data_IF_864246302816
#
_entry.id   IF_864246302816
#
_cell.length_a   1.000
_cell.length_b   1.000
_cell.length_c   1.000
_cell.angle_alpha   90.00
_cell.angle_beta   90.00
_cell.angle_gamma   90.00
#
_symmetry.space_group_name_H-M   'P 1'
#
loop_
_entity.id
_entity.type
_entity.pdbx_description
1 polymer ?
#
# COMPACT_ATOMS: atom_id res chain seq x y z
N UNK A 1 -20.92 64.34 -72.09
CA UNK A 1 -19.39 63.76 -71.98
C UNK A 1 -19.19 63.83 -70.45
N UNK A 2 -19.34 62.27 -70.24
CA UNK A 2 -18.77 61.81 -68.88
C UNK A 2 -17.99 60.30 -69.18
N UNK A 3 -16.66 60.14 -69.25
CA UNK A 3 -16.16 59.18 -69.25
C UNK A 3 -16.29 58.15 -67.96
N UNK A 4 -16.77 56.88 -67.96
CA UNK A 4 -16.91 56.23 -66.80
C UNK A 4 -15.68 55.12 -66.87
N UNK A 5 -14.79 55.05 -66.24
CA UNK A 5 -13.61 54.45 -65.65
C UNK A 5 -14.52 52.80 -64.84
N UNK A 6 -14.34 51.72 -66.00
CA UNK A 6 -14.62 50.09 -65.65
C UNK A 6 -13.22 50.15 -64.66
N UNK A 7 -13.47 49.42 -62.87
CA UNK A 7 -12.25 49.54 -62.45
C UNK A 7 -12.33 47.61 -62.65
N UNK A 8 -11.74 46.95 -62.80
CA UNK A 8 -11.59 45.40 -62.98
C UNK A 8 -11.36 44.88 -61.39
N UNK A 9 -12.07 44.18 -61.01
CA UNK A 9 -11.87 43.93 -59.05
C UNK A 9 -10.74 42.28 -59.56
N UNK A 10 -10.05 42.56 -59.44
CA UNK A 10 -8.91 41.50 -59.15
C UNK A 10 -9.41 40.29 -58.16
N UNK A 11 -9.98 39.14 -58.19
CA UNK A 11 -10.30 38.21 -57.44
C UNK A 11 -9.20 37.47 -57.36
N UNK A 12 -8.73 37.74 -55.38
CA UNK A 12 -7.71 37.13 -54.83
C UNK A 12 -8.00 35.54 -54.41
N UNK A 13 -8.17 34.40 -54.54
CA UNK A 13 -8.10 32.97 -54.11
C UNK A 13 -7.89 32.95 -52.90
N UNK A 14 -8.46 32.64 -51.84
CA UNK A 14 -8.95 32.62 -50.55
C UNK A 14 -8.72 31.07 -50.16
N UNK A 15 -7.05 31.28 -49.92
CA UNK A 15 -6.18 30.26 -48.82
C UNK A 15 -6.95 29.84 -48.11
N UNK A 16 -8.02 28.36 -48.27
CA UNK A 16 -8.43 27.94 -47.13
C UNK A 16 -7.65 27.11 -46.35
N UNK A 17 -7.04 28.05 -44.86
CA UNK A 17 -6.45 27.26 -44.01
C UNK A 17 -7.45 26.50 -43.38
N UNK A 18 -6.80 25.21 -43.13
CA UNK A 18 -8.22 24.45 -41.99
C UNK A 18 -7.59 25.01 -40.92
N UNK A 19 -8.84 25.62 -39.98
CA UNK A 19 -8.57 25.63 -38.89
C UNK A 19 -8.67 24.41 -38.34
N UNK A 20 -7.70 23.53 -38.10
CA UNK A 20 -7.48 22.79 -36.97
C UNK A 20 -7.76 23.41 -35.49
N UNK A 21 -8.88 23.50 -35.62
CA UNK A 21 -9.59 22.99 -34.05
C UNK A 21 -8.90 22.24 -33.08
N UNK A 22 -7.81 22.19 -32.80
CA UNK A 22 -7.16 21.53 -31.77
C UNK A 22 -7.77 21.37 -30.79
N UNK A 23 -8.92 20.62 -30.40
CA UNK A 23 -10.05 20.51 -29.20
C UNK A 23 -8.44 20.59 -28.02
N UNK A 24 -8.43 21.93 -28.08
CA UNK A 24 -8.11 22.13 -26.24
C UNK A 24 -9.02 21.78 -25.53
N UNK A 25 -9.03 20.37 -25.19
CA UNK A 25 -9.37 19.55 -24.15
C UNK A 25 -8.58 19.91 -23.00
N UNK A 26 -9.57 21.11 -22.28
CA UNK A 26 -9.21 21.57 -20.91
C UNK A 26 -8.60 20.67 -19.61
N UNK A 27 -7.70 20.14 -19.97
CA UNK A 27 -7.45 19.27 -18.96
C UNK A 27 -6.94 19.86 -17.60
N UNK A 28 -7.56 20.15 -16.33
CA UNK A 28 -7.67 20.90 -15.54
C UNK A 28 -6.04 20.49 -15.28
N UNK A 29 -5.54 21.69 -14.14
CA UNK A 29 -3.89 21.18 -13.28
C UNK A 29 -3.83 19.78 -13.47
N UNK A 30 -2.63 19.10 -13.23
CA UNK A 30 -2.21 17.84 -13.18
C UNK A 30 -2.27 17.71 -12.07
N UNK A 31 -3.21 16.23 -12.16
CA UNK A 31 -3.37 15.75 -10.54
C UNK A 31 -1.95 15.42 -9.82
N UNK A 32 -1.91 15.42 -8.98
CA UNK A 32 -0.89 15.06 -8.14
C UNK A 32 -0.92 13.31 -7.46
N UNK A 33 0.06 12.58 -7.97
CA UNK A 33 0.59 10.88 -8.01
C UNK A 33 0.52 10.80 -6.70
N UNK A 34 -0.31 9.37 -6.34
CA UNK A 34 0.03 9.12 -5.02
C UNK A 34 -0.07 7.10 -5.86
N UNK A 35 0.69 6.19 -4.99
CA UNK A 35 0.74 4.85 -5.09
C UNK A 35 -0.23 4.65 -3.77
N UNK A 36 -0.80 3.16 -4.00
CA UNK A 36 -1.77 2.16 -3.28
C UNK A 36 -1.13 0.77 -3.25
N UNK A 37 -0.75 0.53 -2.24
CA UNK A 37 0.03 -0.95 -2.22
C UNK A 37 -1.48 -1.72 -1.18
N UNK A 38 -1.89 -2.81 -1.92
CA UNK A 38 -3.03 -3.84 -1.36
C UNK A 38 -2.49 -5.09 -1.29
N UNK A 39 -3.03 -5.64 -0.47
CA UNK A 39 -3.03 -7.16 -0.02
C UNK A 39 -3.32 -7.59 1.05
N UNK A 40 -3.56 -9.57 1.13
CA UNK A 40 -3.57 -9.77 2.40
C UNK A 40 -3.04 -9.69 3.44
N UNK A 41 -2.76 -9.51 4.61
CA UNK A 41 -1.90 -9.85 5.59
C UNK A 41 -1.16 -10.95 5.22
N UNK A 42 0.89 -11.12 5.59
CA UNK A 42 1.81 -11.56 5.17
C UNK A 42 1.90 -11.67 3.75
N UNK A 43 1.00 -11.25 2.71
CA UNK A 43 1.32 -11.20 1.74
C UNK A 43 3.10 -10.08 0.72
N UNK A 44 3.66 -9.44 1.56
CA UNK A 44 5.01 -8.80 1.40
C UNK A 44 4.46 -7.32 1.41
N UNK A 45 3.33 -6.60 1.31
CA UNK A 45 2.99 -5.43 1.18
C UNK A 45 3.73 -4.52 1.77
N UNK A 46 4.70 -4.07 3.13
CA UNK A 46 5.30 -3.33 3.83
C UNK A 46 6.45 -3.46 3.09
N UNK A 47 7.14 -4.69 2.08
CA UNK A 47 8.81 -4.91 1.55
C UNK A 47 8.36 -4.30 0.68
N UNK A 48 7.32 -4.44 -0.43
CA UNK A 48 6.88 -3.56 -1.29
C UNK A 48 7.06 -2.26 -1.44
N UNK A 49 6.31 -1.92 -0.14
CA UNK A 49 6.23 -0.36 -0.11
C UNK A 49 7.36 0.81 0.22
N UNK A 50 8.67 -0.76 1.15
CA UNK A 50 9.78 -0.13 1.45
C UNK A 50 10.97 0.04 -0.23
N UNK A 51 10.64 -1.13 -0.76
CA UNK A 51 11.56 -1.06 -2.33
C UNK A 51 11.15 0.01 -2.96
N UNK A 52 9.69 0.06 -3.13
CA UNK A 52 9.54 1.17 -4.31
C UNK A 52 9.65 2.90 -3.26
N UNK A 53 10.12 2.96 -2.17
CA UNK A 53 9.87 4.16 -1.77
C UNK A 53 11.54 4.50 -1.54
N UNK A 54 12.70 2.95 -1.79
CA UNK A 54 13.81 3.44 -1.69
C UNK A 54 14.18 3.84 -3.21
N UNK A 55 13.31 3.69 -4.12
CA UNK A 55 13.64 3.87 -5.57
C UNK A 55 13.25 4.76 -6.05
N UNK A 56 11.44 5.95 -5.16
CA UNK A 56 11.26 7.12 -6.42
C UNK A 56 10.97 7.76 -4.97
N UNK A 57 12.08 8.08 -4.11
CA UNK A 57 12.11 9.01 -2.85
C UNK A 57 10.78 9.12 -2.36
N UNK A 58 9.71 8.63 -1.77
CA UNK A 58 9.19 8.42 -1.27
C UNK A 58 8.69 8.32 0.43
N UNK A 59 7.33 8.67 1.02
CA UNK A 59 7.33 8.13 2.10
C UNK A 59 5.68 7.15 2.24
N UNK A 60 5.81 6.31 3.09
CA UNK A 60 4.86 5.79 3.86
C UNK A 60 3.92 6.02 4.61
N UNK A 61 2.28 6.09 3.95
CA UNK A 61 1.50 6.47 4.73
C UNK A 61 0.45 4.93 5.33
N UNK A 62 1.06 4.31 6.66
CA UNK A 62 0.46 3.35 7.19
C UNK A 62 -1.42 3.17 7.22
N UNK A 63 -1.89 2.15 6.56
CA UNK A 63 -3.48 2.57 6.62
C UNK A 63 -3.85 0.98 7.68
N UNK A 64 -3.07 0.24 8.30
CA UNK A 64 -3.18 -1.24 8.97
C UNK A 64 -4.19 -0.23 10.57
N UNK A 65 -5.40 -1.10 10.62
CA UNK A 65 -6.10 -0.63 11.41
C UNK A 65 -5.26 -0.61 12.97
N UNK A 66 -4.34 -1.85 12.82
CA UNK A 66 -3.83 -1.99 14.16
C UNK A 66 -2.33 -1.54 14.70
N UNK A 67 -1.97 -1.39 13.47
CA UNK A 67 0.05 -1.06 13.87
C UNK A 67 -0.34 0.59 13.82
N UNK A 68 -1.51 1.53 13.49
CA UNK A 68 -1.75 2.87 13.92
C UNK A 68 -1.62 2.99 15.08
N UNK A 69 -1.65 1.79 16.39
CA UNK A 69 -2.15 2.33 17.50
C UNK A 69 -0.15 2.12 18.46
N UNK A 70 0.20 2.82 19.41
CA UNK A 70 1.08 2.34 20.19
C UNK A 70 1.24 1.25 20.81
N UNK A 71 2.63 0.04 21.02
CA UNK A 71 2.60 -0.96 21.68
C UNK A 71 2.16 -2.14 20.94
N UNK A 72 2.13 -3.22 21.62
CA UNK A 72 2.09 -4.46 20.57
C UNK A 72 2.76 -4.32 19.54
N UNK A 73 4.09 -4.17 18.95
CA UNK A 73 5.16 -4.44 18.19
C UNK A 73 5.03 -5.51 17.46
N UNK A 74 5.47 -6.51 17.88
CA UNK A 74 5.24 -7.79 17.98
C UNK A 74 3.85 -8.26 17.87
N UNK A 75 3.08 -8.36 18.20
CA UNK A 75 1.78 -8.45 18.13
C UNK A 75 0.57 -8.33 16.93
N UNK A 76 1.02 -7.28 16.78
CA UNK A 76 0.30 -6.09 15.25
C UNK A 76 1.53 -6.63 14.56
N UNK A 77 2.49 -7.20 13.89
CA UNK A 77 3.73 -7.03 13.52
C UNK A 77 3.86 -5.87 12.85
N UNK A 78 4.34 -4.89 13.84
CA UNK A 78 4.66 -3.44 13.28
C UNK A 78 6.64 -3.44 12.31
N UNK A 79 6.12 -3.02 11.40
CA UNK A 79 7.65 -3.02 10.66
C UNK A 79 9.12 -2.09 11.77
N UNK A 80 10.26 -3.04 11.87
CA UNK A 80 11.09 -2.66 13.00
C UNK A 80 11.57 -1.14 12.31
N UNK A 81 12.87 -0.87 12.87
CA UNK A 81 13.54 0.35 12.34
C UNK A 81 14.45 0.27 11.45
N UNK A 82 14.64 -1.16 11.71
CA UNK A 82 15.42 -1.54 10.26
C UNK A 82 15.01 -1.79 9.36
N UNK A 83 13.90 -2.47 9.31
CA UNK A 83 13.50 -2.88 8.47
C UNK A 83 12.76 -1.88 7.33
N UNK A 84 12.71 -0.47 8.06
CA UNK A 84 12.37 0.62 7.36
C UNK A 84 13.48 1.32 6.67
N UNK A 85 14.71 0.64 6.93
CA UNK A 85 15.71 1.04 5.65
C UNK A 85 15.91 2.79 5.32
N UNK A 86 15.34 3.57 6.58
CA UNK A 86 15.30 5.10 6.52
C UNK A 86 14.18 5.69 6.19
N UNK A 87 13.25 5.13 5.31
CA UNK A 87 11.87 5.48 4.95
C UNK A 87 11.10 6.26 6.11
N UNK A 88 10.78 7.06 5.67
CA UNK A 88 9.42 8.14 6.46
C UNK A 88 8.02 7.09 6.91
N UNK A 89 7.73 6.69 7.84
CA UNK A 89 6.33 6.04 8.65
C UNK A 89 5.72 7.27 9.23
N UNK A 90 4.67 7.24 8.46
CA UNK A 90 3.28 7.94 9.10
C UNK A 90 1.79 6.69 9.25
N UNK A 91 1.28 7.83 10.23
CA UNK A 91 -0.04 6.75 10.89
C UNK A 91 0.94 5.61 11.59
N UNK A 92 1.90 5.04 11.70
CA UNK A 92 2.50 4.00 12.03
C UNK A 92 2.48 4.12 13.92
N UNK A 93 2.70 3.83 15.00
CA UNK A 93 2.50 3.70 16.36
C UNK A 93 1.85 5.22 17.10
N UNK A 94 0.80 6.06 16.46
CA UNK A 94 0.29 7.64 16.88
C UNK A 94 -0.61 8.07 17.73
N UNK A 95 -1.41 6.18 17.74
CA UNK A 95 -2.57 6.47 18.42
C UNK A 95 -2.98 6.04 20.15
N UNK A 96 -3.18 6.14 21.25
CA UNK A 96 -3.23 5.66 22.45
C UNK A 96 -4.37 4.73 22.15
N UNK A 97 -3.70 3.28 22.89
CA UNK A 97 -3.96 2.32 22.51
C UNK A 97 -5.29 1.83 23.30
N UNK A 98 -5.97 2.84 23.76
CA UNK A 98 -7.21 2.88 24.57
C UNK A 98 -8.06 3.35 23.53
N UNK A 99 -7.65 4.46 22.70
CA UNK A 99 -8.44 5.58 22.08
C UNK A 99 -9.14 4.66 21.34
N UNK A 100 -10.38 5.00 20.87
CA UNK A 100 -11.01 4.76 19.46
C UNK A 100 -10.31 5.34 18.30
N UNK A 101 -10.00 4.38 17.17
CA UNK A 101 -9.96 5.18 15.54
C UNK A 101 -11.35 4.35 14.54
N UNK A 102 -11.18 5.15 14.05
CA UNK A 102 -12.33 5.11 13.09
C UNK A 102 -11.49 5.25 11.72
N UNK A 103 -12.34 4.73 10.25
CA UNK A 103 -12.55 5.21 9.28
C UNK A 103 -12.37 6.66 8.82
N UNK A 104 -12.89 7.23 10.07
CA UNK A 104 -13.11 8.82 9.82
C UNK A 104 -11.79 9.50 10.01
N UNK A 105 -11.41 9.22 11.21
CA UNK A 105 -9.94 9.35 11.82
C UNK A 105 -9.05 9.34 11.08
N UNK A 106 -9.08 8.06 10.56
CA UNK A 106 -7.80 7.54 9.74
C UNK A 106 -7.83 8.40 8.71
N UNK A 107 -8.84 8.80 7.38
CA UNK A 107 -9.21 9.35 6.58
C UNK A 107 -8.89 10.88 7.25
N UNK A 108 -9.07 11.65 7.91
CA UNK A 108 -8.44 12.97 8.43
C UNK A 108 -7.38 13.10 8.19
N UNK A 109 -6.16 11.95 9.09
CA UNK A 109 -4.82 12.19 9.68
C UNK A 109 -4.11 11.99 8.10
N UNK A 110 -4.40 10.97 7.30
CA UNK A 110 -3.79 10.40 6.38
C UNK A 110 -4.41 11.56 5.41
N UNK A 111 -5.53 12.32 5.08
CA UNK A 111 -5.29 13.79 4.21
C UNK A 111 -4.14 14.62 4.60
N UNK A 112 -3.87 14.92 6.50
CA UNK A 112 -2.88 15.69 6.43
C UNK A 112 -1.58 15.22 6.40
N UNK A 113 -1.06 14.34 6.19
CA UNK A 113 0.15 13.34 6.18
C UNK A 113 0.38 13.43 4.92
N UNK A 114 -0.58 12.62 3.59
CA UNK A 114 -0.26 13.42 2.33
C UNK A 114 -0.30 14.50 1.49
N UNK A 115 -0.96 15.63 1.63
CA UNK A 115 -0.52 17.52 2.10
C UNK A 115 1.01 17.02 2.29
N UNK A 116 1.18 17.29 3.39
CA UNK A 116 2.78 17.24 4.16
C UNK A 116 3.48 16.72 3.22
N UNK A 117 3.20 15.36 3.13
CA UNK A 117 4.50 14.57 1.87
C UNK A 117 4.67 15.57 0.47
N UNK A 118 3.61 15.62 -0.09
CA UNK A 118 3.71 16.34 -1.36
C UNK A 118 4.37 17.48 -1.58
N UNK A 119 3.83 18.40 -0.60
CA UNK A 119 3.94 19.50 -0.18
C UNK A 119 5.86 19.96 0.19
N UNK A 120 6.67 18.67 0.37
CA UNK A 120 7.89 18.34 0.06
C UNK A 120 8.51 17.76 -1.53
N UNK A 121 7.26 17.56 -2.47
CA UNK A 121 7.35 17.21 -3.56
C UNK A 121 8.46 15.58 -3.62
N UNK A 122 7.89 14.23 -1.94
CA UNK A 122 8.17 13.62 -1.97
C UNK A 122 6.37 12.61 -2.80
N UNK A 123 6.88 11.17 -3.06
CA UNK A 123 6.12 10.45 -3.53
C UNK A 123 4.94 9.85 -2.02
N UNK A 124 3.79 10.09 -1.88
CA UNK A 124 3.03 9.61 -0.94
C UNK A 124 2.56 7.86 -1.69
N UNK A 125 2.76 6.91 -0.17
CA UNK A 125 2.91 5.55 -0.77
C UNK A 125 1.78 4.90 0.47
N UNK A 126 0.71 5.02 0.15
CA UNK A 126 -0.43 4.33 1.01
C UNK A 126 -0.14 2.85 0.90
N UNK A 127 -0.09 2.05 2.65
CA UNK A 127 0.00 0.90 2.26
C UNK A 127 -0.94 0.60 3.55
N UNK A 128 -1.28 -0.99 2.99
CA UNK A 128 -1.98 -1.33 4.55
C UNK A 128 -2.76 -2.56 4.15
N UNK A 129 -3.05 -3.41 5.21
CA UNK A 129 -4.75 -5.10 5.73
C UNK A 129 -5.82 -4.31 5.22
N UNK A 130 -5.95 -3.29 6.03
CA UNK A 130 -7.48 -2.53 6.30
C UNK A 130 -8.26 -1.51 5.13
N UNK A 131 -8.49 -2.55 4.07
CA UNK A 131 -8.98 -2.30 2.54
C UNK A 131 -10.43 -1.36 3.34
N UNK A 132 -10.89 -1.09 3.97
CA UNK A 132 -12.06 -0.23 4.16
C UNK A 132 -11.45 1.01 5.10
N UNK A 133 -10.08 1.17 5.22
CA UNK A 133 -9.58 3.11 5.41
C UNK A 133 -9.28 3.60 4.19
N UNK A 134 -8.28 2.13 2.99
CA UNK A 134 -7.76 2.58 1.90
C UNK A 134 -9.37 3.30 1.31
N UNK A 135 -10.52 2.55 1.39
CA UNK A 135 -11.63 3.03 0.20
C UNK A 135 -12.67 4.38 0.96
N UNK A 136 -12.47 4.31 2.73
CA UNK A 136 -12.99 5.27 3.31
C UNK A 136 -12.21 6.73 2.60
N UNK A 137 -10.80 6.69 2.31
CA UNK A 137 -10.04 7.80 2.32
C UNK A 137 -9.83 7.70 0.57
N UNK A 138 -10.08 6.77 -0.53
CA UNK A 138 -10.07 6.96 -1.82
C UNK A 138 -11.64 7.01 -2.33
N UNK A 139 -12.22 8.39 -1.90
CA UNK A 139 -13.61 8.53 -2.35
C UNK A 139 -13.28 9.19 -3.76
N UNK A 140 -14.68 9.83 -3.97
CA UNK A 140 -14.78 10.69 -5.29
C UNK A 140 -14.08 11.74 -5.45
N UNK A 141 -14.23 12.53 -4.08
CA UNK A 141 -12.99 13.75 -3.84
C UNK A 141 -11.77 13.40 -3.74
N UNK A 142 -11.25 12.54 -2.99
CA UNK A 142 -9.95 11.86 -3.25
C UNK A 142 -9.50 11.71 -4.86
N UNK A 143 -10.49 11.32 -5.71
CA UNK A 143 -9.90 10.47 -6.84
C UNK A 143 -10.00 11.98 -7.73
N UNK A 144 -11.05 13.08 -7.54
CA UNK A 144 -10.87 14.40 -8.09
C UNK A 144 -9.39 15.13 -8.13
N UNK A 145 -9.00 14.84 -6.88
CA UNK A 145 -7.65 15.41 -6.82
C UNK A 145 -6.35 14.71 -7.15
N UNK A 146 -6.49 13.50 -6.43
CA UNK A 146 -5.09 12.64 -6.93
C UNK A 146 -5.56 11.62 -8.06
N UNK A 147 -4.21 11.26 -8.91
CA UNK A 147 -4.28 10.38 -9.78
C UNK A 147 -3.55 9.23 -8.67
N UNK A 148 -4.43 7.82 -8.59
CA UNK A 148 -3.97 6.52 -7.93
C UNK A 148 -3.37 5.25 -8.63
N UNK A 149 -1.97 4.72 -8.32
CA UNK A 149 -1.69 3.95 -8.83
C UNK A 149 -1.83 2.64 -7.65
N UNK A 150 -2.96 1.53 -8.06
CA UNK A 150 -2.93 0.82 -7.28
C UNK A 150 -2.02 -0.53 -7.45
N UNK A 151 -1.75 -1.18 -6.58
CA UNK A 151 -0.82 -2.37 -6.75
C UNK A 151 -1.15 -3.33 -5.46
N UNK A 152 -1.62 -4.73 -5.95
CA UNK A 152 -2.20 -5.53 -4.97
C UNK A 152 -0.97 -6.51 -5.05
N UNK A 153 -0.59 -6.83 -3.73
CA UNK A 153 0.18 -8.10 -3.91
C UNK A 153 -0.54 -9.23 -3.80
N UNK A 154 -0.51 -10.35 -4.03
CA UNK A 154 -1.16 -11.50 -4.39
C UNK A 154 -0.60 -12.60 -4.01
N UNK A 155 -0.98 -13.45 -3.35
CA UNK A 155 -0.07 -14.85 -3.17
C UNK A 155 -1.47 -15.82 -2.84
N UNK A 156 -1.63 -17.18 -3.35
CA UNK A 156 -2.36 -18.12 -3.44
C UNK A 156 -2.89 -18.31 -2.36
N UNK A 157 -4.04 -18.72 -1.79
CA UNK A 157 -4.55 -18.88 -0.53
C UNK A 157 -3.73 -19.94 0.87
N UNK A 158 -3.58 -20.93 -0.09
CA UNK A 158 -3.14 -22.08 0.24
C UNK A 158 -1.40 -21.93 1.23
N UNK A 159 -0.77 -21.43 0.05
CA UNK A 159 0.39 -20.89 0.61
C UNK A 159 0.65 -19.70 1.39
N UNK A 160 -0.12 -19.07 1.27
CA UNK A 160 -0.21 -17.94 2.29
C UNK A 160 -0.67 -18.57 3.81
N UNK A 161 -1.37 -19.39 3.68
CA UNK A 161 -1.53 -19.90 4.92
C UNK A 161 -0.72 -20.17 5.94
N UNK A 162 -0.05 -21.11 5.18
CA UNK A 162 1.53 -21.72 5.67
C UNK A 162 1.98 -20.74 6.23
N UNK A 163 2.30 -19.65 5.06
CA UNK A 163 3.27 -18.82 5.92
C UNK A 163 2.92 -17.69 7.07
N UNK A 164 1.42 -17.55 7.11
CA UNK A 164 1.20 -16.35 8.27
C UNK A 164 0.67 -17.56 9.66
N UNK A 165 0.60 -18.73 9.16
CA UNK A 165 0.88 -19.45 10.42
C UNK A 165 2.21 -19.59 11.10
N UNK A 166 3.42 -19.99 10.16
CA UNK A 166 4.70 -19.93 10.25
C UNK A 166 5.13 -18.59 11.10
N UNK A 167 4.64 -17.42 10.43
CA UNK A 167 4.79 -16.38 10.70
C UNK A 167 4.66 -16.17 12.51
N UNK A 168 3.26 -16.51 13.15
CA UNK A 168 3.23 -16.47 14.52
C UNK A 168 3.52 -16.91 15.18
N UNK A 169 4.11 -18.42 14.83
CA UNK A 169 5.35 -19.05 15.22
C UNK A 169 6.69 -18.28 15.42
N UNK A 170 7.00 -17.61 14.74
CA UNK A 170 8.42 -16.46 14.91
C UNK A 170 8.07 -15.28 15.55
N UNK A 171 6.66 -15.10 16.01
CA UNK A 171 6.05 -14.13 16.78
C UNK A 171 5.92 -14.38 17.94
N UNK A 172 5.62 -15.69 18.04
CA UNK A 172 5.72 -16.17 19.68
C UNK A 172 7.08 -16.31 19.67
N UNK A 173 8.24 -16.93 19.09
CA UNK A 173 9.35 -16.72 19.51
C UNK A 173 10.30 -15.56 19.73
N UNK A 174 9.78 -14.57 19.25
CA UNK A 174 10.47 -12.90 19.53
C UNK A 174 9.43 -12.22 20.83
N UNK A 175 8.79 -13.11 21.39
CA UNK A 175 8.39 -12.51 22.97
C UNK A 175 6.67 -12.20 22.80
N UNK A 176 6.42 -12.42 21.64
CA UNK A 176 4.67 -11.91 21.63
C UNK A 176 3.44 -12.11 22.94
N UNK A 177 3.96 -13.73 23.42
CA UNK A 177 3.85 -13.36 24.85
C UNK A 177 3.77 -12.74 25.87
N UNK A 178 4.95 -12.49 26.19
CA UNK A 178 5.36 -11.63 27.43
C UNK A 178 5.02 -10.07 26.89
N UNK A 179 5.01 -9.57 25.47
CA UNK A 179 4.09 -8.43 25.33
C UNK A 179 2.64 -7.99 25.13
N UNK A 180 2.20 -8.82 25.33
CA UNK A 180 0.73 -9.56 25.61
C UNK A 180 0.25 -9.10 26.93
N UNK A 181 1.22 -9.83 27.99
CA UNK A 181 0.96 -10.09 29.02
C UNK A 181 1.21 -8.90 29.33
N UNK A 182 1.81 -7.58 29.43
CA UNK A 182 2.00 -6.58 29.66
C UNK A 182 0.94 -5.57 29.60
N UNK A 183 0.16 -5.96 28.54
CA UNK A 183 -1.17 -5.16 28.46
C UNK A 183 -2.43 -6.00 28.98
N UNK A 184 -2.14 -7.15 29.49
CA UNK A 184 -2.95 -8.01 29.95
C UNK A 184 -3.73 -7.21 31.37
N UNK A 185 -5.28 -7.04 31.21
CA UNK A 185 -6.14 -6.69 32.29
C UNK A 185 -7.20 -7.41 32.42
N UNK A 186 -7.11 -7.96 33.97
CA UNK A 186 -8.55 -8.91 34.04
C UNK A 186 -9.96 -8.00 33.32
N UNK A 187 -11.04 -8.66 33.41
CA UNK A 187 -11.64 -8.24 32.39
C UNK A 187 -12.09 -6.79 31.62
N UNK A 188 -10.92 -6.94 30.98
CA UNK A 188 -10.69 -6.16 29.79
C UNK A 188 -11.47 -5.52 28.83
N UNK A 189 -12.09 -4.71 28.15
CA UNK A 189 -13.21 -4.86 27.23
C UNK A 189 -12.25 -4.89 25.60
N UNK A 190 -12.19 -6.11 25.02
CA UNK A 190 -11.34 -6.50 23.41
C UNK A 190 -12.36 -6.13 22.61
N UNK A 191 -13.45 -4.96 22.66
CA UNK A 191 -13.91 -4.24 21.84
C UNK A 191 -13.50 -3.00 21.40
N UNK A 192 -12.55 -2.71 21.84
CA UNK A 192 -11.99 -0.83 21.87
C UNK A 192 -10.39 -1.25 21.95
N UNK A 193 -9.99 -0.46 21.36
CA UNK A 193 -8.32 0.03 21.04
C UNK A 193 -7.66 -1.10 20.40
N UNK A 194 -6.60 -1.00 20.77
CA UNK A 194 -5.64 -2.28 20.22
C UNK A 194 -5.61 -3.39 20.95
N UNK A 195 -6.85 -3.72 21.77
CA UNK A 195 -7.26 -5.20 22.71
C UNK A 195 -7.71 -5.37 21.27
N UNK A 196 -8.47 -5.05 20.41
CA UNK A 196 -9.35 -6.06 19.37
C UNK A 196 -8.02 -6.99 18.29
N UNK A 197 -6.54 -6.48 18.67
CA UNK A 197 -5.54 -6.59 17.94
C UNK A 197 -5.83 -8.38 18.24
N UNK A 198 -5.53 -9.21 16.64
CA UNK A 198 -5.04 -10.95 17.08
C UNK A 198 -4.14 -10.72 17.88
N UNK A 199 -4.29 -12.15 18.60
CA UNK A 199 -3.00 -12.38 19.73
C UNK A 199 -3.49 -12.11 21.11
N UNK A 200 -4.43 -11.01 21.10
CA UNK A 200 -4.88 -9.85 22.20
C UNK A 200 -6.27 -11.08 23.25
N UNK A 201 -6.91 -11.21 22.70
CA UNK A 201 -8.38 -11.89 22.76
C UNK A 201 -7.94 -13.64 23.48
N UNK A 202 -7.18 -14.02 22.57
CA UNK A 202 -7.15 -15.32 22.22
C UNK A 202 -6.09 -15.72 23.52
N UNK A 203 -5.04 -14.71 24.37
CA UNK A 203 -4.14 -14.91 25.10
C UNK A 203 -5.07 -14.99 26.45
N UNK A 204 -6.36 -14.23 26.39
CA UNK A 204 -6.89 -14.01 27.87
C UNK A 204 -7.13 -15.14 28.66
N UNK A 205 -7.47 -16.49 28.26
CA UNK A 205 -7.80 -17.30 28.89
C UNK A 205 -6.34 -17.66 29.62
N UNK A 206 -5.49 -17.94 28.49
CA UNK A 206 -4.10 -18.41 29.04
C UNK A 206 -3.29 -17.57 30.31
N UNK A 207 -3.97 -16.21 30.48
CA UNK A 207 -3.27 -15.33 31.24
C UNK A 207 -4.41 -15.63 32.64
N UNK A 208 -5.49 -16.04 32.60
CA UNK A 208 -6.12 -15.91 34.25
C UNK A 208 -6.03 -17.59 34.64
N UNK A 209 -5.60 -18.67 33.59
CA UNK A 209 -5.46 -20.06 34.47
C UNK A 209 -4.05 -20.01 34.66
N UNK A 210 -2.95 -19.36 34.06
CA UNK A 210 -1.63 -19.59 34.06
C UNK A 210 -1.01 -19.79 35.24
N UNK A 211 -1.45 -18.98 36.18
CA UNK A 211 -0.76 -18.88 38.01
C UNK A 211 -1.70 -20.05 38.63
N UNK A 212 -2.56 -20.14 38.25
CA UNK A 212 -3.32 -21.78 38.65
C UNK A 212 -3.36 -22.95 38.28
N UNK A 213 -2.24 -23.45 37.50
CA UNK A 213 -2.47 -24.50 36.49
C UNK A 213 -1.31 -25.13 36.80
N UNK A 214 -0.67 -26.85 36.53
CA UNK A 214 0.03 -27.25 36.56
C UNK A 214 0.93 -26.73 35.17
N UNK A 215 2.54 -27.44 34.87
CA UNK A 215 2.79 -27.13 33.43
C UNK A 215 2.46 -27.73 32.82
N UNK A 216 1.73 -29.30 32.47
CA UNK A 216 0.84 -29.80 31.34
C UNK A 216 -0.30 -28.89 30.80
N UNK A 217 -1.09 -28.15 31.74
CA UNK A 217 -1.89 -27.51 31.37
C UNK A 217 -1.65 -26.03 31.06
N UNK A 218 -0.77 -25.23 31.37
CA UNK A 218 -0.50 -24.22 31.15
C UNK A 218 0.13 -24.75 29.90
N UNK A 219 0.90 -25.51 29.29
CA UNK A 219 1.93 -25.57 27.99
C UNK A 219 0.14 -26.14 26.67
N UNK A 220 -1.04 -26.52 27.53
CA UNK A 220 -1.98 -27.06 26.62
C UNK A 220 -2.35 -25.88 26.20
N UNK A 221 -3.21 -24.97 27.19
CA UNK A 221 -4.09 -23.59 26.68
C UNK A 221 -3.47 -23.01 25.92
N UNK A 222 -1.82 -22.42 26.45
CA UNK A 222 -0.60 -21.56 25.17
C UNK A 222 -1.23 -22.32 23.99
N UNK A 223 -0.57 -23.27 23.64
CA UNK A 223 -0.99 -23.81 22.62
C UNK A 223 -1.91 -23.78 21.72
N UNK A 224 -3.46 -24.29 22.87
CA UNK A 224 -4.76 -24.06 21.70
C UNK A 224 -4.85 -22.26 21.62
N UNK A 225 -4.27 -21.50 22.54
CA UNK A 225 -4.24 -20.17 22.30
C UNK A 225 -3.24 -19.98 20.98
N UNK A 226 -2.55 -20.05 20.88
CA UNK A 226 -1.40 -19.76 19.78
C UNK A 226 -2.18 -20.50 18.23
N UNK A 227 -2.72 -22.03 18.31
CA UNK A 227 -3.77 -22.35 17.03
C UNK A 227 -4.46 -21.35 17.03
N UNK A 228 -6.01 -20.44 17.77
CA UNK A 228 -6.53 -19.44 17.82
C UNK A 228 -5.88 -18.22 17.21
N UNK A 229 -4.75 -17.84 17.70
CA UNK A 229 -4.21 -16.57 16.88
C UNK A 229 -3.74 -17.01 14.98
N UNK A 230 -3.13 -18.98 15.25
CA UNK A 230 -3.29 -18.82 13.69
C UNK A 230 -4.11 -19.03 12.94
N UNK A 231 -5.08 -19.30 13.38
CA UNK A 231 -6.39 -19.81 12.52
C UNK A 231 -7.42 -18.29 12.55
N UNK A 232 -7.00 -17.32 13.16
CA UNK A 232 -8.03 -15.84 13.27
C UNK A 232 -7.20 -14.91 12.18
N UNK A 233 -5.69 -15.05 12.23
CA UNK A 233 -4.81 -14.38 11.16
C UNK A 233 -5.45 -15.02 9.64
N UNK A 234 -5.28 -16.31 9.88
CA UNK A 234 -5.72 -17.23 8.31
C UNK A 234 -7.26 -16.48 8.15
N UNK A 235 -8.27 -16.28 8.34
CA UNK A 235 -9.24 -16.15 8.71
C UNK A 235 -9.50 -14.48 8.25
N UNK A 236 -8.22 -13.57 9.01
CA UNK A 236 -8.35 -11.96 8.63
C UNK A 236 -7.87 -11.97 6.77
N UNK A 237 -7.07 -13.11 6.19
CA UNK A 237 -6.58 -13.15 5.15
C UNK A 237 -7.21 -13.08 4.38
N UNK A 238 -8.48 -13.77 4.61
CA UNK A 238 -9.37 -14.12 3.71
C UNK A 238 -10.38 -12.88 3.34
N UNK A 239 -11.06 -12.63 4.53
CA UNK A 239 -11.83 -11.29 4.28
C UNK A 239 -10.84 -10.55 4.10
N UNK A 240 -9.47 -9.98 4.04
CA UNK A 240 -9.05 -9.17 2.93
C UNK A 240 -9.08 -9.29 1.57
N UNK A 241 -8.53 -10.38 1.23
CA UNK A 241 -8.81 -10.89 -0.20
C UNK A 241 -10.23 -10.50 -0.82
N UNK A 242 -11.28 -11.11 0.09
CA UNK A 242 -12.60 -10.76 -0.31
C UNK A 242 -12.69 -9.42 -0.41
N UNK A 243 -12.32 -8.50 0.36
CA UNK A 243 -12.55 -7.11 0.50
C UNK A 243 -12.03 -6.95 -0.83
N UNK A 244 -10.83 -6.79 -1.46
CA UNK A 244 -10.10 -6.58 -2.67
C UNK A 244 -10.74 -6.96 -4.03
N UNK A 245 -10.86 -8.00 -3.89
CA UNK A 245 -12.01 -8.68 -4.61
C UNK A 245 -13.49 -7.78 -4.84
N UNK A 246 -13.71 -6.92 -4.17
CA UNK A 246 -15.23 -6.37 -4.12
C UNK A 246 -15.08 -5.18 -4.58
N UNK A 247 -13.80 -4.50 -4.34
CA UNK A 247 -13.15 -2.99 -4.54
C UNK A 247 -12.91 -3.54 -6.53
N UNK A 248 -12.07 -4.38 -6.81
CA UNK A 248 -11.81 -4.73 -8.46
C UNK A 248 -13.24 -4.82 -8.68
N UNK A 249 -13.68 -5.86 -8.68
CA UNK A 249 -14.69 -6.78 -9.32
C UNK A 249 -16.14 -5.69 -9.37
N UNK A 250 -16.67 -5.29 -8.22
CA UNK A 250 -17.65 -4.13 -7.71
C UNK A 250 -17.29 -2.79 -8.06
N UNK A 251 -16.52 -2.61 -7.20
CA UNK A 251 -16.72 -0.77 -7.22
C UNK A 251 -15.54 -0.82 -8.49
N UNK A 252 -15.05 -0.90 -9.35
CA UNK A 252 -14.49 -1.05 -10.87
C UNK A 252 -12.81 -0.58 -10.41
N UNK A 253 -12.34 -0.49 -9.26
CA UNK A 253 -11.03 -0.08 -9.25
C UNK A 253 -10.49 -1.06 -9.99
N UNK A 254 -9.13 -0.31 -10.89
CA UNK A 254 -8.37 -0.77 -11.70
C UNK A 254 -6.41 -1.11 -10.62
N UNK A 255 -6.48 -1.80 -10.37
CA UNK A 255 -5.75 -2.94 -9.84
C UNK A 255 -4.73 -3.39 -10.62
N UNK A 256 -3.18 -3.09 -10.39
CA UNK A 256 -2.30 -4.01 -11.13
C UNK A 256 -1.85 -5.40 -9.77
N UNK A 257 -2.27 -6.45 -10.53
CA UNK A 257 -1.72 -7.81 -9.47
C UNK A 257 -0.86 -8.06 -9.79
N UNK A 258 0.11 -8.20 -8.47
CA UNK A 258 1.95 -9.00 -8.82
C UNK A 258 1.61 -10.01 -7.64
N UNK A 259 1.61 -10.76 -8.79
CA UNK A 259 1.46 -12.38 -8.08
C UNK A 259 2.45 -12.86 -7.23
N UNK A 260 2.49 -12.64 -6.04
CA UNK A 260 3.81 -13.13 -5.20
C UNK A 260 4.13 -14.52 -4.86
N UNK A 261 3.32 -15.35 -5.40
CA UNK A 261 2.95 -17.19 -5.08
C UNK A 261 4.22 -17.71 -5.24
N UNK A 262 5.17 -17.72 -6.25
CA UNK A 262 6.51 -18.50 -6.57
C UNK A 262 7.38 -17.86 -5.57
N UNK A 263 7.31 -16.48 -5.24
CA UNK A 263 8.30 -16.26 -4.28
C UNK A 263 8.24 -16.84 -2.57
N UNK A 264 7.07 -17.58 -2.31
CA UNK A 264 6.20 -17.27 -1.51
C UNK A 264 6.83 -19.04 -1.16
N UNK A 265 7.07 -19.59 -2.24
CA UNK A 265 7.38 -21.38 -2.54
C UNK A 265 8.98 -21.73 -2.22
N UNK A 266 9.70 -20.55 -2.68
CA UNK A 266 10.94 -20.73 -2.87
C UNK A 266 11.80 -20.44 -1.37
N UNK A 267 12.90 -20.79 -1.46
CA UNK A 267 13.79 -20.00 -0.10
C UNK A 267 14.72 -19.55 -0.30
N UNK A 268 15.65 -18.86 0.45
CA UNK A 268 16.64 -18.09 0.64
C UNK A 268 16.94 -17.40 -0.58
N UNK A 269 18.56 -17.42 -1.53
CA UNK A 269 18.58 -16.51 -2.16
C UNK A 269 17.60 -16.22 -3.93
N UNK A 270 16.88 -17.88 -3.97
CA UNK A 270 16.10 -17.92 -5.07
C UNK A 270 14.66 -17.04 -4.34
N UNK A 271 14.37 -16.97 -3.46
CA UNK A 271 13.16 -15.99 -2.91
C UNK A 271 13.56 -14.89 -3.36
N UNK A 272 14.72 -14.29 -2.86
CA UNK A 272 15.09 -12.56 -3.24
C UNK A 272 15.07 -12.53 -4.79
N UNK A 273 15.71 -13.19 -5.54
CA UNK A 273 15.46 -13.48 -7.28
C UNK A 273 14.43 -13.21 -7.84
N UNK A 274 13.33 -14.11 -6.70
CA UNK A 274 12.73 -13.89 -7.48
C UNK A 274 11.04 -12.75 -7.35
N UNK A 275 11.47 -12.47 -6.09
CA UNK A 275 10.65 -11.23 -4.98
C UNK A 275 11.44 -10.05 -6.08
N UNK A 276 12.07 -9.92 -6.51
CA UNK A 276 12.94 -8.74 -7.56
C UNK A 276 12.36 -8.74 -8.58
N UNK A 277 12.38 -10.35 -9.50
CA UNK A 277 11.68 -10.35 -10.90
C UNK A 277 10.19 -9.91 -11.10
N UNK A 278 9.29 -10.77 -9.74
CA UNK A 278 8.00 -10.88 -9.74
C UNK A 278 7.19 -9.94 -9.38
N UNK A 279 7.39 -9.40 -8.25
CA UNK A 279 7.01 -8.02 -7.51
C UNK A 279 7.82 -7.02 -7.44
N UNK A 280 8.40 -6.93 -6.85
CA UNK A 280 9.57 -5.32 -7.01
C UNK A 280 10.23 -4.74 -7.95
N UNK A 281 10.38 -5.53 -9.14
CA UNK A 281 10.88 -5.14 -10.51
C UNK A 281 9.41 -4.47 -10.82
N UNK A 282 8.69 -5.24 -11.54
CA UNK A 282 7.27 -5.25 -11.94
C UNK A 282 6.73 -4.20 -11.46
N UNK A 283 6.79 -4.00 -9.81
CA UNK A 283 5.73 -3.19 -9.39
C UNK A 283 6.77 -1.39 -9.67
N UNK A 284 8.31 -1.30 -9.57
CA UNK A 284 8.56 -0.34 -9.57
C UNK A 284 8.85 -0.03 -11.51
N UNK A 285 8.40 -0.82 -12.50
CA UNK A 285 8.20 -0.54 -13.51
C UNK A 285 6.87 -0.15 -13.45
N UNK A 286 5.81 -0.53 -13.30
CA UNK A 286 4.21 0.44 -13.07
C UNK A 286 4.22 1.56 -12.77
N UNK A 287 5.01 1.33 -11.45
CA UNK A 287 4.85 3.02 -10.77
C UNK A 287 5.72 4.14 -11.65
N UNK A 288 6.88 3.98 -12.45
CA UNK A 288 7.59 4.50 -13.22
C UNK A 288 6.78 5.13 -14.43
N UNK A 289 6.02 4.39 -15.12
CA UNK A 289 5.20 4.54 -15.69
C UNK A 289 4.00 5.49 -15.52
N UNK A 290 3.63 4.96 -14.68
CA UNK A 290 2.72 5.96 -14.29
C UNK A 290 3.28 7.53 -13.18
N UNK A 291 4.14 7.09 -12.81
CA UNK A 291 4.84 8.89 -12.59
C UNK A 291 4.67 9.85 -14.02
N UNK A 292 5.74 8.88 -14.53
CA UNK A 292 6.43 9.56 -16.09
C UNK A 292 5.29 9.83 -16.87
N UNK A 293 4.05 9.03 -17.17
CA UNK A 293 2.99 8.97 -17.92
C UNK A 293 3.63 8.25 -19.36
N UNK A 294 4.46 7.45 -19.28
CA UNK A 294 5.05 6.44 -20.03
C UNK A 294 4.11 5.74 -20.76
N UNK A 295 3.89 6.02 -22.25
CA UNK A 295 3.08 5.17 -23.12
C UNK A 295 3.29 3.78 -23.39
N UNK A 296 2.87 2.36 -23.44
CA UNK A 296 3.23 1.49 -23.51
C UNK A 296 3.96 1.29 -25.02
N UNK A 297 4.95 1.32 -25.51
CA UNK A 297 5.70 0.94 -26.33
C UNK A 297 5.02 -0.51 -27.11
N UNK A 298 3.82 -0.60 -27.91
CA UNK A 298 3.55 -1.72 -28.81
C UNK A 298 4.42 -1.47 -29.33
N UNK A 299 5.76 -2.46 -29.51
CA UNK A 299 7.03 -3.04 -30.31
C UNK A 299 6.44 -4.55 -30.81
N UNK A 300 6.06 -4.78 -31.47
CA UNK A 300 5.61 -6.32 -31.90
C UNK A 300 6.82 -7.10 -31.50
N UNK A 301 6.94 -8.54 -30.28
CA UNK A 301 7.90 -9.01 -30.39
C UNK A 301 9.14 -8.70 -29.58
N UNK A 302 9.50 -7.72 -29.30
CA UNK A 302 10.69 -7.92 -28.17
C UNK A 302 10.57 -6.22 -27.02
N UNK A 303 10.20 -6.42 -26.06
CA UNK A 303 10.40 -4.89 -25.44
C UNK A 303 11.88 -4.31 -25.06
N UNK A 304 12.50 -4.07 -26.05
CA UNK A 304 13.29 -2.83 -26.21
C UNK A 304 12.91 -1.71 -25.16
N UNK A 305 13.69 -1.20 -23.89
CA UNK A 305 13.52 0.22 -23.30
C UNK A 305 14.59 1.33 -24.21
N UNK A 306 14.24 2.32 -24.36
CA UNK A 306 14.56 3.10 -25.25
C UNK A 306 14.77 4.50 -23.46
N UNK A 307 16.13 4.37 -22.98
CA UNK A 307 16.37 5.60 -22.15
C UNK A 307 16.26 7.00 -22.87
N UNK A 308 15.77 7.57 -22.67
CA UNK A 308 15.88 9.10 -22.97
C UNK A 308 16.19 9.91 -21.45
N UNK A 309 17.60 9.58 -20.70
CA UNK A 309 17.96 10.45 -19.71
C UNK A 309 19.28 11.18 -20.16
N UNK A 310 19.06 12.54 -20.45
CA UNK A 310 20.07 13.10 -20.75
C UNK A 310 20.91 13.41 -19.25
N UNK A 311 22.03 13.44 -19.29
CA UNK A 311 22.51 13.67 -17.96
C UNK A 311 23.27 15.44 -17.48
N UNK A 312 23.14 15.31 -16.56
CA UNK A 312 22.95 17.08 -16.38
C UNK A 312 24.53 17.07 -16.00
N UNK A 313 25.28 17.75 -16.78
CA UNK A 313 26.72 17.60 -16.55
C UNK A 313 26.84 18.92 -15.23
N UNK A 314 27.52 18.45 -14.57
CA UNK A 314 28.30 18.93 -13.23
C UNK A 314 28.91 19.71 -13.50
N UNK A 315 28.94 21.02 -13.64
CA UNK A 315 30.05 22.35 -13.57
C UNK A 315 30.72 22.20 -12.35
N UNK A 316 32.21 21.47 -12.56
CA UNK A 316 33.11 22.15 -11.85
C UNK A 316 33.66 23.35 -11.78
N UNK A 317 33.57 24.52 -10.34
CA UNK A 317 33.84 25.37 -10.45
C UNK A 317 35.20 25.22 -9.35
N UNK A 318 36.30 25.89 -10.44
CA UNK A 318 37.61 26.33 -10.24
C UNK A 318 37.87 27.22 -8.46
#
# INVERSE_FOLDING_TARGET
>A
MKLSFSASKQIQPLLHIPSTSSQLLRHGPPKEKVVVVMGATGAGKSRLSIDLATRFSAEIINSDKMQVYQGLDIATNKITDEERCGVPHHLLGVVDPESDFSAANFRAMASISLRSILSRRQLPIIVGGSNSFVEALVDVNFRSRYDCCFLWVDVAMPVLHSFVSDRVDRMVERGMVEEVREFFQPNADYSRGIRRAIGVPELDEFFRVEPFCDEETRARVLAEAIDSIKMNTSRLACRQLEKIHRLRNIKGWRMHRLDATDVFRKRGGGAEAAWEDMVAGSGAALVSRFLYDLEPVVCGGVMAMRSGARPLMAATAS
#
